data_IF_838581932700
#
_entry.id   IF_838581932700
#
_cell.length_a   1.000
_cell.length_b   1.000
_cell.length_c   1.000
_cell.angle_alpha   90.00
_cell.angle_beta   90.00
_cell.angle_gamma   90.00
#
_symmetry.space_group_name_H-M   'P 1'
#
loop_
_entity.id
_entity.type
_entity.pdbx_description
1 polymer ?
#
# COMPACT_ATOMS: atom_id res chain seq x y z
N UNK A 1 -9.03 26.45 -20.36
CA UNK A 1 -8.28 25.34 -19.44
C UNK A 1 -9.29 24.33 -18.71
N UNK A 2 -9.96 24.96 -17.87
CA UNK A 2 -10.97 24.03 -17.06
C UNK A 2 -11.64 22.77 -18.24
N UNK A 3 -12.40 23.33 -18.93
CA UNK A 3 -13.09 22.17 -19.81
C UNK A 3 -11.79 20.98 -20.44
N UNK A 4 -10.56 21.06 -20.66
CA UNK A 4 -9.75 20.39 -20.83
C UNK A 4 -9.41 19.69 -19.59
N UNK A 5 -8.90 20.20 -18.13
CA UNK A 5 -8.87 19.51 -17.11
C UNK A 5 -10.26 18.71 -16.78
N UNK A 6 -11.11 18.71 -17.11
CA UNK A 6 -12.69 18.18 -17.14
C UNK A 6 -12.64 16.98 -17.40
N UNK A 7 -12.63 17.36 -18.77
CA UNK A 7 -12.22 16.01 -19.71
C UNK A 7 -11.55 15.19 -19.53
N UNK A 8 -10.01 15.55 -19.22
CA UNK A 8 -8.99 14.37 -18.72
C UNK A 8 -9.24 13.81 -17.13
N UNK A 9 -9.75 14.57 -16.78
CA UNK A 9 -10.49 14.22 -15.21
C UNK A 9 -11.61 13.24 -15.81
N UNK A 10 -12.46 12.92 -16.91
CA UNK A 10 -13.66 12.34 -16.60
C UNK A 10 -12.73 10.70 -17.50
N UNK A 11 -11.75 10.94 -17.98
CA UNK A 11 -11.19 9.77 -18.76
C UNK A 11 -10.23 9.20 -17.39
N UNK A 12 -9.84 9.98 -16.94
CA UNK A 12 -9.25 9.50 -15.74
C UNK A 12 -9.85 8.41 -14.81
N UNK A 13 -11.15 8.78 -14.43
CA UNK A 13 -12.15 8.23 -13.95
C UNK A 13 -12.73 7.17 -14.30
N UNK A 14 -13.06 7.19 -16.21
CA UNK A 14 -13.29 6.51 -16.65
C UNK A 14 -12.26 4.41 -16.49
N UNK A 15 -11.12 5.08 -16.80
CA UNK A 15 -10.15 4.37 -16.56
C UNK A 15 -9.87 3.40 -15.41
N UNK A 16 -9.79 4.48 -13.94
CA UNK A 16 -9.48 3.79 -12.74
C UNK A 16 -11.30 2.97 -12.17
N UNK A 17 -12.64 3.44 -12.92
CA UNK A 17 -13.43 2.11 -12.77
C UNK A 17 -13.84 0.83 -13.72
N UNK A 18 -13.15 0.93 -14.33
CA UNK A 18 -12.39 -0.08 -15.32
C UNK A 18 -11.31 -1.10 -14.48
N UNK A 19 -10.10 -0.23 -14.32
CA UNK A 19 -9.67 -1.25 -13.15
C UNK A 19 -10.19 -1.33 -11.63
N UNK A 20 -11.29 -0.59 -11.07
CA UNK A 20 -11.20 -0.97 -9.97
C UNK A 20 -12.43 -1.95 -9.92
N UNK A 21 -13.08 -2.03 -11.09
CA UNK A 21 -13.96 -3.14 -11.38
C UNK A 21 -13.30 -4.42 -11.09
N UNK A 22 -12.30 -4.61 -11.42
CA UNK A 22 -10.94 -5.46 -11.72
C UNK A 22 -10.46 -6.30 -10.24
N UNK A 23 -10.56 -4.97 -9.31
CA UNK A 23 -9.81 -5.39 -7.67
C UNK A 23 -11.17 -5.43 -7.52
N UNK A 24 -12.28 -5.31 -7.26
CA UNK A 24 -13.46 -5.54 -6.70
C UNK A 24 -14.03 -6.89 -7.32
N UNK A 25 -12.84 -7.46 -7.02
CA UNK A 25 -14.41 -9.10 -7.92
C UNK A 25 -15.15 -9.98 -6.79
N UNK A 26 -16.58 -10.87 -6.76
CA UNK A 26 -17.24 -11.24 -5.92
C UNK A 26 -16.26 -11.90 -4.73
N UNK A 27 -15.49 -12.25 -4.88
CA UNK A 27 -14.73 -12.93 -3.48
C UNK A 27 -13.72 -11.94 -2.81
N UNK A 28 -13.02 -11.03 -3.77
CA UNK A 28 -12.13 -10.32 -2.72
C UNK A 28 -13.05 -9.48 -2.02
N UNK A 29 -14.48 -9.15 -2.17
CA UNK A 29 -15.54 -8.36 -2.01
C UNK A 29 -16.05 -8.74 0.01
N UNK A 30 -16.02 -10.41 -0.63
CA UNK A 30 -16.40 -11.19 0.98
C UNK A 30 -14.68 -11.06 1.59
N UNK A 31 -13.89 -11.67 1.09
CA UNK A 31 -12.86 -11.38 2.01
C UNK A 31 -12.48 -10.03 2.80
N UNK A 32 -12.82 -8.83 1.66
CA UNK A 32 -12.80 -7.61 2.94
C UNK A 32 -13.68 -7.59 3.48
N UNK A 33 -15.00 -7.39 3.26
CA UNK A 33 -16.13 -7.32 4.55
C UNK A 33 -15.04 -8.31 5.73
N UNK A 34 -15.24 -9.73 5.67
CA UNK A 34 -14.43 -9.87 6.78
C UNK A 34 -13.93 -9.53 7.71
N UNK A 35 -12.54 -8.64 6.88
CA UNK A 35 -11.53 -8.18 6.91
C UNK A 35 -11.27 -7.05 7.90
N UNK A 36 -12.29 -6.09 7.60
CA UNK A 36 -13.36 -4.50 8.05
C UNK A 36 -13.77 -5.37 9.57
N UNK A 37 -14.57 -6.50 9.45
CA UNK A 37 -15.12 -7.00 10.34
C UNK A 37 -14.19 -7.43 11.23
N UNK A 38 -13.24 -8.16 11.64
CA UNK A 38 -12.51 -8.36 12.28
C UNK A 38 -11.71 -7.44 12.69
N UNK A 39 -11.17 -6.88 11.65
CA UNK A 39 -10.79 -4.95 12.47
C UNK A 39 -11.19 -4.74 12.76
N UNK A 40 -12.21 -4.41 12.56
CA UNK A 40 -13.14 -3.05 13.63
C UNK A 40 -13.65 -3.95 15.51
N UNK A 41 -13.63 -5.16 15.21
CA UNK A 41 -13.91 -6.22 16.33
C UNK A 41 -12.41 -5.95 17.39
N UNK A 42 -11.28 -6.09 16.46
CA UNK A 42 -9.78 -5.86 17.22
C UNK A 42 -9.66 -4.83 17.75
N UNK A 43 -10.23 -3.99 17.12
CA UNK A 43 -10.06 -2.02 17.32
C UNK A 43 -10.78 -1.85 18.11
N UNK A 44 -12.39 -2.45 18.22
CA UNK A 44 -13.48 -2.22 19.54
C UNK A 44 -12.67 -2.94 20.84
N UNK A 45 -12.09 -4.09 20.34
CA UNK A 45 -11.52 -4.60 21.87
C UNK A 45 -10.56 -4.33 22.65
N UNK A 46 -9.47 -3.29 21.14
CA UNK A 46 -8.67 -2.95 22.28
C UNK A 46 -8.84 -1.95 22.70
N UNK A 47 -10.07 -0.57 22.30
CA UNK A 47 -10.29 0.18 22.70
C UNK A 47 -10.82 -0.02 24.24
N UNK A 48 -11.32 -0.46 24.24
CA UNK A 48 -11.96 -1.21 25.81
C UNK A 48 -11.12 -1.23 26.80
N UNK A 49 -9.86 -1.80 26.47
CA UNK A 49 -8.64 -2.18 27.81
C UNK A 49 -7.47 -0.77 27.51
N UNK A 50 -7.83 0.38 27.09
CA UNK A 50 -7.28 1.50 27.06
C UNK A 50 -8.11 2.79 28.70
N UNK A 51 -7.02 2.87 29.86
CA UNK A 51 -7.37 3.73 30.16
C UNK A 51 -6.89 5.11 29.90
N UNK A 52 -7.61 6.10 30.46
CA UNK A 52 -7.40 7.47 30.13
C UNK A 52 -6.49 8.18 30.58
N UNK A 53 -5.90 9.11 29.71
CA UNK A 53 -3.84 9.67 30.29
C UNK A 53 -3.44 8.86 29.88
N UNK A 54 -3.17 8.45 29.38
CA UNK A 54 -1.95 7.55 29.12
C UNK A 54 -1.33 8.22 28.35
N UNK A 55 0.02 8.54 28.62
CA UNK A 55 1.62 9.53 27.55
C UNK A 55 1.81 9.39 26.23
N UNK A 56 1.60 7.98 25.71
CA UNK A 56 1.82 7.66 24.58
C UNK A 56 0.79 7.80 23.52
N UNK A 57 -0.41 7.89 23.99
CA UNK A 57 -1.83 8.61 23.37
C UNK A 57 -1.70 9.88 22.62
N UNK A 58 -1.49 10.92 22.88
CA UNK A 58 -0.85 12.34 22.18
C UNK A 58 -0.19 12.17 21.04
N UNK A 59 1.07 11.66 21.28
CA UNK A 59 1.77 10.98 20.39
C UNK A 59 1.50 10.10 19.36
N UNK A 60 0.84 9.23 19.45
CA UNK A 60 0.01 8.47 18.69
C UNK A 60 -1.69 8.95 17.49
N UNK A 61 -1.71 9.92 18.60
CA UNK A 61 -2.55 10.84 17.62
C UNK A 61 -2.26 11.79 16.47
N UNK A 62 -1.10 12.43 17.17
CA UNK A 62 -0.36 13.26 16.13
C UNK A 62 -0.10 12.58 14.72
N UNK A 63 0.93 11.39 14.87
CA UNK A 63 1.24 10.32 14.22
C UNK A 63 0.41 9.95 13.49
N UNK A 64 -0.71 9.42 14.01
CA UNK A 64 -1.85 9.24 12.92
C UNK A 64 -2.57 10.54 12.21
N UNK A 65 -2.90 11.31 12.78
CA UNK A 65 -3.11 12.66 12.15
C UNK A 65 -2.41 13.14 11.09
N UNK A 66 -0.87 13.26 11.17
CA UNK A 66 0.14 13.90 10.38
C UNK A 66 -0.33 12.45 8.99
N UNK A 67 0.19 11.14 9.51
CA UNK A 67 0.04 10.37 8.35
C UNK A 67 -1.27 10.34 7.47
N UNK A 68 -2.73 10.70 7.87
CA UNK A 68 -4.06 11.09 7.33
C UNK A 68 -3.82 12.03 6.39
N UNK A 69 -2.68 13.52 7.03
CA UNK A 69 -2.20 14.36 6.57
C UNK A 69 -1.35 14.08 5.32
N UNK A 70 -0.74 13.20 4.99
CA UNK A 70 0.03 13.43 3.64
C UNK A 70 -0.78 12.36 2.60
N UNK A 71 -1.57 11.69 2.60
CA UNK A 71 -2.65 11.35 1.99
C UNK A 71 -3.57 12.08 1.11
N UNK A 72 -3.45 11.96 0.02
CA UNK A 72 -3.86 12.79 -1.23
C UNK A 72 -3.16 13.65 -2.13
N UNK A 73 -2.95 13.23 -3.29
CA UNK A 73 -1.65 14.51 -3.82
C UNK A 73 -2.04 15.00 -4.75
N UNK A 74 -1.35 16.27 -5.71
CA UNK A 74 -2.04 16.73 -6.61
C UNK A 74 -2.07 16.00 -8.03
N UNK A 75 -2.96 15.87 -8.26
CA UNK A 75 -3.72 15.32 -9.34
C UNK A 75 -3.26 15.83 -10.69
N UNK A 76 -2.59 16.68 -11.48
CA UNK A 76 -2.65 17.84 -12.40
C UNK A 76 -3.08 16.72 -13.84
N UNK A 77 -2.83 15.80 -14.00
CA UNK A 77 -3.02 14.69 -15.41
C UNK A 77 -2.53 15.59 -16.90
N UNK A 78 -1.09 16.14 -16.49
CA UNK A 78 -0.05 16.71 -17.30
C UNK A 78 0.54 15.79 -17.87
N UNK A 79 0.34 15.50 -19.18
CA UNK A 79 0.97 14.70 -20.30
C UNK A 79 2.51 15.40 -20.90
N UNK A 80 3.38 14.25 -21.28
CA UNK A 80 4.47 14.89 -21.88
C UNK A 80 4.66 15.74 -22.96
N UNK A 81 3.77 15.33 -23.60
CA UNK A 81 2.77 15.81 -24.95
C UNK A 81 2.99 17.95 -24.58
N UNK A 82 2.02 17.88 -23.47
CA UNK A 82 1.69 19.48 -23.07
C UNK A 82 3.16 20.01 -22.98
N UNK A 83 3.88 20.19 -23.01
CA UNK A 83 5.41 20.63 -22.89
C UNK A 83 5.34 21.49 -24.24
N UNK A 84 5.00 20.92 -25.44
CA UNK A 84 4.79 21.51 -26.53
C UNK A 84 3.56 22.37 -26.73
N UNK A 85 2.60 21.76 -26.68
CA UNK A 85 1.03 22.05 -26.98
C UNK A 85 0.43 23.54 -26.23
N UNK A 86 0.51 23.55 -25.08
CA UNK A 86 0.19 24.15 -23.87
C UNK A 86 1.67 25.45 -23.38
N UNK A 87 2.43 25.32 -24.02
CA UNK A 87 3.64 26.33 -23.61
C UNK A 87 3.14 27.27 -24.40
N UNK A 88 2.33 28.00 -25.12
CA UNK A 88 2.09 28.88 -25.84
C UNK A 88 0.76 29.52 -24.91
N UNK A 89 0.22 29.10 -23.72
CA UNK A 89 -1.04 29.03 -23.34
C UNK A 89 -0.70 29.05 -21.37
N UNK A 90 0.76 29.57 -21.42
CA UNK A 90 1.18 29.21 -19.60
C UNK A 90 0.19 30.42 -19.06
N UNK A 91 -0.04 31.45 -19.22
CA UNK A 91 -0.55 32.38 -18.71
C UNK A 91 -2.13 32.00 -18.07
N UNK A 92 -2.24 31.21 -18.60
CA UNK A 92 -3.68 30.16 -18.57
C UNK A 92 -3.37 29.16 -17.08
N UNK A 93 -2.02 28.93 -17.24
CA UNK A 93 -2.14 27.66 -16.72
C UNK A 93 -2.28 27.41 -15.13
N UNK A 94 -1.91 28.69 -14.50
CA UNK A 94 -2.78 29.23 -12.83
C UNK A 94 -4.23 28.36 -12.96
N UNK A 95 -5.20 28.82 -13.89
CA UNK A 95 -6.23 28.13 -14.31
C UNK A 95 -6.65 27.02 -14.32
N UNK A 96 -6.28 26.42 -14.82
CA UNK A 96 -5.96 24.63 -15.00
C UNK A 96 -5.79 23.83 -13.68
N UNK A 97 -4.53 24.58 -12.51
CA UNK A 97 -4.20 23.85 -11.46
C UNK A 97 -5.08 24.15 -10.73
N UNK A 98 -5.94 25.56 -10.54
CA UNK A 98 -6.72 25.90 -9.52
C UNK A 98 -7.91 24.54 -9.59
N UNK A 99 -8.42 23.95 -10.73
CA UNK A 99 -9.50 22.84 -11.09
C UNK A 99 -8.60 21.65 -10.52
N UNK A 100 -7.26 21.59 -11.20
CA UNK A 100 -6.41 20.46 -10.67
C UNK A 100 -6.40 20.62 -8.72
N UNK A 101 -6.38 21.61 -8.35
CA UNK A 101 -6.37 21.93 -6.82
C UNK A 101 -7.80 21.26 -6.27
N UNK A 102 -8.76 22.05 -6.62
CA UNK A 102 -10.30 21.89 -5.86
C UNK A 102 -10.36 20.57 -6.46
N UNK A 103 -10.30 19.90 -6.73
CA UNK A 103 -10.74 17.85 -7.26
C UNK A 103 -9.56 17.46 -6.30
N UNK A 104 -8.46 17.34 -6.59
CA UNK A 104 -7.58 16.99 -5.46
C UNK A 104 -7.97 16.98 -4.27
N UNK A 105 -7.82 18.37 -3.46
CA UNK A 105 -8.28 18.66 -2.58
C UNK A 105 -9.52 18.03 -1.91
N UNK A 106 -10.56 18.13 -2.69
CA UNK A 106 -12.23 18.04 -2.22
C UNK A 106 -11.57 16.34 -1.64
N UNK A 107 -11.20 15.51 -2.95
CA UNK A 107 -11.22 13.87 -2.42
C UNK A 107 -10.04 14.00 -1.27
N UNK A 108 -8.76 14.71 -1.28
CA UNK A 108 -8.19 14.40 0.08
C UNK A 108 -8.79 15.08 1.36
N UNK A 109 -9.82 15.72 1.39
CA UNK A 109 -10.61 15.87 2.94
C UNK A 109 -11.81 14.98 2.78
N UNK A 110 -12.31 14.20 2.06
CA UNK A 110 -13.51 13.08 2.08
C UNK A 110 -12.14 11.98 2.83
N UNK A 111 -10.65 11.67 2.45
CA UNK A 111 -10.25 10.64 3.11
C UNK A 111 -9.57 11.34 4.56
N UNK A 112 -9.65 12.10 4.54
CA UNK A 112 -9.14 13.10 5.89
C UNK A 112 -10.11 12.92 6.70
N UNK A 113 -11.68 13.31 6.71
CA UNK A 113 -12.84 13.05 7.61
C UNK A 113 -13.08 11.73 7.74
N UNK A 114 -13.03 10.69 6.94
CA UNK A 114 -12.93 9.48 7.29
C UNK A 114 -12.11 8.90 8.20
N UNK A 115 -10.91 8.59 8.49
CA UNK A 115 -9.37 8.90 9.13
C UNK A 115 -10.03 9.42 10.16
N UNK A 116 -10.50 10.59 9.92
CA UNK A 116 -10.70 10.75 11.77
C UNK A 116 -11.77 11.05 12.36
N UNK A 117 -13.20 10.24 11.29
CA UNK A 117 -14.08 9.43 11.60
C UNK A 117 -13.59 7.87 12.46
N UNK A 118 -12.56 7.27 11.85
CA UNK A 118 -12.03 6.15 12.49
C UNK A 118 -11.29 6.21 13.55
N UNK A 119 -10.62 7.22 14.31
CA UNK A 119 -9.83 7.94 14.95
C UNK A 119 -10.47 8.59 16.19
N UNK A 120 -11.82 8.97 15.87
CA UNK A 120 -12.77 9.73 16.98
C UNK A 120 -13.03 8.54 18.48
N UNK A 121 -13.19 7.13 18.32
CA UNK A 121 -12.99 6.86 19.48
C UNK A 121 -12.24 6.61 20.17
N UNK A 122 -10.85 6.21 20.07
CA UNK A 122 -9.73 6.19 20.04
C UNK A 122 -9.56 7.54 20.93
N UNK A 123 -9.48 8.52 20.43
CA UNK A 123 -9.28 10.04 21.29
C UNK A 123 -10.21 10.44 22.00
N UNK A 124 -11.81 10.01 22.36
CA UNK A 124 -12.79 10.08 23.14
C UNK A 124 -12.39 9.33 24.44
N UNK A 125 -12.21 7.95 24.22
CA UNK A 125 -11.43 7.26 25.52
C UNK A 125 -10.04 7.65 26.35
N UNK A 126 -9.26 8.12 25.48
CA UNK A 126 -7.85 8.65 25.91
C UNK A 126 -8.15 9.71 26.34
N UNK A 127 -8.49 10.76 25.41
CA UNK A 127 -8.49 12.61 26.06
C UNK A 127 -9.36 13.18 26.65
N UNK A 128 -10.55 12.56 26.35
CA UNK A 128 -11.54 13.06 26.25
C UNK A 128 -12.01 14.15 26.18
N UNK A 129 -11.61 14.45 24.86
CA UNK A 129 -11.91 16.07 24.28
C UNK A 129 -13.17 16.16 24.11
N UNK A 130 -13.78 17.68 24.45
CA UNK A 130 -14.93 18.14 24.21
C UNK A 130 -15.76 17.77 22.58
N UNK A 131 -16.48 17.84 22.34
CA UNK A 131 -16.99 18.02 20.78
C UNK A 131 -16.77 19.37 20.07
N UNK A 132 -16.71 20.10 20.86
CA UNK A 132 -15.86 22.01 20.22
C UNK A 132 -14.42 21.50 19.94
N UNK A 133 -13.89 21.08 20.86
CA UNK A 133 -12.63 20.09 20.67
C UNK A 133 -12.17 19.55 19.45
N UNK A 134 -13.08 18.95 19.32
CA UNK A 134 -13.04 17.76 18.12
C UNK A 134 -13.53 18.12 16.98
N UNK A 135 -14.21 19.47 16.90
CA UNK A 135 -14.80 20.49 15.61
C UNK A 135 -13.62 21.30 15.41
N UNK A 136 -12.83 21.73 16.43
CA UNK A 136 -11.39 22.66 16.21
C UNK A 136 -10.32 21.78 15.87
N UNK A 137 -10.17 20.45 15.92
CA UNK A 137 -9.39 19.81 15.55
C UNK A 137 -9.31 19.03 14.00
N UNK A 138 -10.73 18.91 13.72
CA UNK A 138 -11.11 18.42 12.25
C UNK A 138 -10.82 20.08 11.22
N UNK A 139 -11.41 21.19 11.90
CA UNK A 139 -11.32 21.97 10.98
C UNK A 139 -9.65 22.54 10.72
N UNK A 140 -8.63 22.32 11.52
CA UNK A 140 -7.58 22.53 11.81
C UNK A 140 -6.85 21.53 10.67
N UNK A 141 -6.85 20.53 11.03
CA UNK A 141 -6.33 18.97 9.71
C UNK A 141 -7.55 19.50 8.52
N UNK A 142 -8.17 20.16 7.95
CA UNK A 142 -8.68 20.53 7.04
C UNK A 142 -7.85 21.70 6.40
N UNK A 143 -7.50 22.61 7.36
CA UNK A 143 -6.69 24.28 6.96
C UNK A 143 -5.48 23.52 6.37
N UNK A 144 -4.86 23.00 7.55
CA UNK A 144 -3.31 22.37 7.12
C UNK A 144 -3.33 21.71 5.41
N UNK A 145 -4.64 20.46 5.37
CA UNK A 145 -4.35 20.43 4.00
C UNK A 145 -4.18 21.34 2.76
N UNK A 146 -5.48 22.32 2.90
CA UNK A 146 -5.32 23.85 2.15
C UNK A 146 -4.03 24.22 2.07
N UNK A 147 -3.47 24.44 2.83
CA UNK A 147 -1.87 25.15 2.77
C UNK A 147 -1.08 23.91 2.23
N UNK A 148 -0.83 22.49 2.07
CA UNK A 148 -0.10 21.68 1.85
C UNK A 148 -0.87 21.57 0.51
N UNK A 149 -1.36 21.98 -0.13
CA UNK A 149 -2.00 21.79 -1.67
C UNK A 149 -1.48 23.06 -2.51
N UNK A 150 -1.72 24.25 -1.36
CA UNK A 150 -0.94 25.72 -2.00
C UNK A 150 0.44 25.07 -2.02
N UNK A 151 1.10 24.57 -1.12
CA UNK A 151 2.60 24.21 -1.19
C UNK A 151 3.19 24.05 -2.35
N UNK A 152 2.09 22.54 -2.53
CA UNK A 152 2.15 21.77 -3.67
C UNK A 152 1.98 22.45 -4.97
N UNK A 153 1.31 23.06 -5.24
CA UNK A 153 1.29 24.28 -6.91
C UNK A 153 2.56 25.22 -6.23
N UNK A 154 2.56 25.47 -5.50
CA UNK A 154 3.63 26.26 -5.33
C UNK A 154 5.34 25.51 -5.88
N UNK A 155 5.10 24.31 -5.53
CA UNK A 155 6.32 23.86 -6.00
C UNK A 155 6.15 23.09 -7.59
N UNK A 156 5.27 23.69 -8.38
CA UNK A 156 5.48 23.33 -9.57
C UNK A 156 5.69 24.59 -10.66
N UNK A 157 6.26 25.90 -9.78
CA UNK A 157 6.74 27.00 -10.64
C UNK A 157 8.18 27.23 -10.45
N UNK A 158 8.53 27.61 -10.97
CA UNK A 158 10.37 28.20 -10.97
C UNK A 158 10.40 28.64 -9.37
N UNK A 159 10.64 28.48 -8.44
CA UNK A 159 11.19 29.09 -7.49
C UNK A 159 12.72 29.46 -7.04
N UNK A 160 12.68 30.70 -7.20
CA UNK A 160 14.22 30.95 -6.64
C UNK A 160 14.28 30.99 -4.82
N UNK A 161 13.14 30.61 -3.91
CA UNK A 161 13.11 30.60 -2.69
C UNK A 161 13.66 28.88 -2.26
N UNK A 162 15.03 28.67 -2.39
CA UNK A 162 15.49 27.04 -2.14
C UNK A 162 15.22 26.23 -0.69
N UNK A 163 14.82 27.07 0.58
CA UNK A 163 14.17 26.55 1.67
C UNK A 163 12.93 25.39 1.73
N UNK A 164 11.87 26.54 0.96
CA UNK A 164 10.70 26.32 0.53
C UNK A 164 10.52 24.60 -0.26
N UNK A 165 11.69 24.77 -1.35
CA UNK A 165 11.77 23.92 -2.51
C UNK A 165 11.79 22.32 -1.76
N UNK A 166 12.17 22.39 -0.66
CA UNK A 166 12.65 21.20 -0.12
C UNK A 166 11.50 20.42 0.91
N UNK A 167 10.62 19.45 -0.09
CA UNK A 167 9.61 19.26 0.30
C UNK A 167 9.30 18.61 2.34
N UNK A 168 10.44 18.39 2.67
CA UNK A 168 10.03 17.69 4.14
C UNK A 168 9.66 18.97 4.94
N UNK A 169 10.41 20.17 4.68
CA UNK A 169 9.46 21.78 5.71
C UNK A 169 8.56 21.96 5.97
N UNK A 170 7.70 22.23 4.17
CA UNK A 170 6.57 22.09 4.34
C UNK A 170 5.85 21.06 4.50
N UNK A 171 5.94 19.86 3.64
CA UNK A 171 4.90 18.82 4.13
C UNK A 171 5.16 17.69 5.44
N UNK A 172 5.98 17.54 6.02
CA UNK A 172 6.09 17.21 7.30
C UNK A 172 6.59 18.10 8.57
N UNK A 173 7.69 19.28 8.63
CA UNK A 173 8.14 19.84 10.01
C UNK A 173 7.06 20.66 9.91
N UNK A 174 6.12 21.84 8.90
CA UNK A 174 5.22 22.47 9.23
C UNK A 174 3.80 21.83 9.63
N UNK A 175 2.89 21.16 9.12
CA UNK A 175 2.08 20.37 9.94
C UNK A 175 2.70 20.00 11.36
N UNK A 176 3.42 19.00 11.61
CA UNK A 176 4.00 18.41 12.97
C UNK A 176 3.91 19.12 13.95
N UNK A 177 4.07 20.27 13.94
CA UNK A 177 4.43 21.30 14.73
C UNK A 177 3.05 22.18 14.98
N UNK A 178 2.22 22.41 13.91
CA UNK A 178 1.22 22.62 14.27
C UNK A 178 0.04 21.62 15.01
N UNK A 179 0.40 20.29 14.65
CA UNK A 179 -0.33 19.34 15.42
C UNK A 179 -0.17 18.88 16.79
N UNK A 180 1.46 19.44 17.17
CA UNK A 180 1.70 19.03 18.74
C UNK A 180 1.46 20.28 19.11
N UNK A 181 1.19 21.48 19.07
CA UNK A 181 0.69 22.69 19.50
C UNK A 181 -1.03 22.68 19.93
N UNK A 182 -1.57 21.86 18.63
CA UNK A 182 -2.84 22.17 18.94
C UNK A 182 -3.66 21.01 20.08
N UNK A 183 -2.58 20.05 20.20
CA UNK A 183 -2.80 18.69 21.26
C UNK A 183 -2.12 18.42 22.73
N UNK A 184 -1.43 19.36 22.79
CA UNK A 184 -0.36 19.87 23.85
C UNK A 184 -0.61 20.97 24.46
N UNK A 185 -1.50 22.31 23.68
CA UNK A 185 -1.97 23.61 24.07
C UNK A 185 -3.40 23.38 24.30
N UNK A 186 -3.67 24.77 24.13
CA UNK A 186 -5.58 24.81 23.80
C UNK A 186 -5.78 24.68 22.08
N UNK A 187 -6.58 23.98 22.25
CA UNK A 187 -7.10 23.45 20.20
C UNK A 187 -7.42 24.91 19.77
N UNK A 188 -7.46 25.94 20.53
CA UNK A 188 -7.97 27.52 19.53
C UNK A 188 -6.71 27.95 19.66
N UNK A 189 -5.51 28.11 20.08
CA UNK A 189 -4.18 28.43 19.24
C UNK A 189 -3.26 27.52 18.27
N UNK A 190 -3.64 26.26 18.27
CA UNK A 190 -3.47 26.00 17.26
C UNK A 190 -4.29 25.66 15.96
N UNK A 191 -5.14 26.20 16.05
CA UNK A 191 -6.49 26.32 15.07
C UNK A 191 -5.86 28.15 14.32
N UNK A 192 -5.31 28.86 14.78
CA UNK A 192 -5.30 30.05 14.55
C UNK A 192 -3.87 30.67 13.70
N UNK A 193 -3.00 29.83 14.53
CA UNK A 193 -1.47 29.64 13.97
C UNK A 193 -1.78 28.82 12.61
N UNK A 194 -2.72 27.42 12.46
CA UNK A 194 -2.86 27.32 11.72
C UNK A 194 -3.57 28.23 10.08
N UNK A 195 -4.81 28.86 10.38
CA UNK A 195 -5.03 29.69 9.74
C UNK A 195 -4.43 30.89 9.41
N UNK A 196 -3.23 31.42 10.37
CA UNK A 196 -2.25 32.28 9.94
C UNK A 196 -1.57 31.32 8.88
N UNK A 197 -0.97 30.57 8.85
CA UNK A 197 0.17 29.88 8.04
C UNK A 197 -0.63 29.28 6.45
N UNK A 198 -1.52 28.76 6.55
CA UNK A 198 -2.30 28.54 5.40
C UNK A 198 -2.71 29.94 4.37
N UNK A 199 -3.18 30.84 5.32
CA UNK A 199 -3.19 32.24 4.73
C UNK A 199 -2.30 32.88 3.93
N UNK A 200 -0.74 32.55 4.61
CA UNK A 200 0.34 32.89 4.56
C UNK A 200 1.08 32.30 2.58
N UNK A 201 0.91 30.59 3.48
CA UNK A 201 1.10 29.98 2.05
C UNK A 201 0.45 30.33 0.51
N UNK A 202 -0.65 30.38 0.99
CA UNK A 202 -2.29 31.15 -0.06
C UNK A 202 -1.77 32.65 -0.95
N UNK A 203 -1.04 32.99 -0.16
CA UNK A 203 -0.47 34.87 -0.91
C UNK A 203 0.86 34.49 -1.57
N UNK A 204 1.81 33.93 -1.12
CA UNK A 204 3.26 33.45 -1.86
C UNK A 204 2.73 32.54 -2.81
N UNK A 205 1.87 31.80 -2.67
CA UNK A 205 1.86 30.77 -3.97
C UNK A 205 1.05 32.00 -4.96
N UNK A 206 0.12 32.93 -4.81
CA UNK A 206 -0.08 33.77 -5.78
C UNK A 206 0.91 34.50 -6.05
N UNK A 207 1.58 35.37 -5.71
CA UNK A 207 2.98 35.84 -6.18
C UNK A 207 3.70 35.41 -6.74
N UNK A 208 3.81 33.76 -6.66
CA UNK A 208 4.57 33.02 -7.05
C UNK A 208 4.38 32.54 -8.42
N UNK A 209 2.89 32.70 -9.21
CA UNK A 209 2.37 32.15 -9.92
C UNK A 209 2.86 33.17 -11.19
N UNK A 210 3.30 34.19 -10.65
CA UNK A 210 4.14 35.41 -11.78
C UNK A 210 5.22 34.52 -11.98
N UNK A 211 6.14 33.83 -11.66
CA UNK A 211 7.11 32.91 -12.36
C UNK A 211 6.82 32.09 -13.40
N UNK A 212 7.60 31.99 -14.20
CA UNK A 212 7.87 30.50 -14.77
C UNK A 212 7.59 28.93 -14.60
N UNK A 213 6.37 28.79 -15.34
CA UNK A 213 5.79 27.51 -15.07
C UNK A 213 7.22 26.25 -15.38
N UNK A 214 7.39 25.40 -14.43
CA UNK A 214 8.26 23.76 -14.66
C UNK A 214 7.52 22.85 -14.98
N UNK A 215 7.58 23.10 -16.30
CA UNK A 215 6.63 21.74 -17.11
C UNK A 215 7.66 20.21 -16.87
N UNK A 216 8.91 20.40 -17.11
CA UNK A 216 9.12 18.79 -16.75
C UNK A 216 9.27 18.30 -15.32
N UNK A 217 9.14 19.34 -14.52
CA UNK A 217 9.43 18.74 -13.22
C UNK A 217 7.32 18.68 -12.61
N UNK A 218 6.74 19.02 -13.68
CA UNK A 218 5.14 19.07 -13.30
C UNK A 218 4.75 17.37 -13.82
N UNK A 219 5.31 17.29 -15.10
CA UNK A 219 4.92 16.14 -15.62
C UNK A 219 6.05 15.03 -14.96
N UNK A 220 7.03 15.03 -15.25
CA UNK A 220 7.67 13.85 -14.25
C UNK A 220 6.71 13.48 -12.80
N UNK A 221 6.36 14.60 -11.69
CA UNK A 221 5.38 14.46 -10.50
C UNK A 221 4.30 13.60 -10.92
N UNK A 222 3.54 14.13 -12.10
CA UNK A 222 2.06 13.13 -12.59
C UNK A 222 2.50 11.91 -12.93
N UNK A 223 3.40 11.89 -13.61
CA UNK A 223 3.70 10.44 -14.57
C UNK A 223 4.41 9.51 -13.38
N UNK A 224 5.00 9.70 -12.06
CA UNK A 224 5.03 8.89 -10.95
C UNK A 224 4.15 8.97 -9.84
N UNK A 225 3.18 9.38 -10.13
CA UNK A 225 1.74 9.72 -9.56
C UNK A 225 0.88 8.55 -9.95
N UNK A 226 1.01 8.74 -11.44
CA UNK A 226 0.15 7.22 -12.41
C UNK A 226 0.78 6.13 -12.25
N UNK A 227 2.49 6.32 -12.15
CA UNK A 227 2.79 4.94 -11.77
C UNK A 227 2.73 4.20 -10.99
N UNK A 228 2.44 5.11 -9.63
CA UNK A 228 2.10 4.11 -8.47
C UNK A 228 0.51 3.76 -8.24
N UNK A 229 -0.25 4.70 -9.08
CA UNK A 229 -1.12 4.01 -9.16
C UNK A 229 -1.65 2.77 -9.54
N UNK A 230 -1.07 2.58 -11.17
CA UNK A 230 -0.86 1.67 -12.19
C UNK A 230 -0.11 0.45 -11.25
N UNK A 231 0.65 1.08 -10.12
CA UNK A 231 1.37 -0.42 -9.36
C UNK A 231 0.72 -1.33 -8.58
N UNK A 232 -0.09 -0.27 -7.81
CA UNK A 232 -1.43 -0.91 -6.98
C UNK A 232 -2.07 -1.67 -7.86
N UNK A 233 -2.99 -1.12 -8.93
CA UNK A 233 -3.47 -2.18 -9.79
C UNK A 233 -3.04 -3.21 -10.31
N UNK A 234 -1.87 -3.06 -10.68
CA UNK A 234 -0.76 -4.53 -10.89
C UNK A 234 -0.55 -5.37 -9.82
N UNK A 235 -1.48 -5.14 -9.01
CA UNK A 235 -0.99 -6.50 -7.89
C UNK A 235 -2.20 -7.27 -8.25
N UNK A 236 -3.43 -6.31 -8.66
CA UNK A 236 -4.87 -7.38 -8.72
C UNK A 236 -4.95 -7.96 -10.40
N UNK A 237 -4.23 -6.66 -11.57
CA UNK A 237 -4.52 -7.08 -12.73
C UNK A 237 -3.83 -6.64 -13.07
N UNK A 238 -2.74 -7.09 -14.58
CA UNK A 238 -2.23 -6.85 -15.56
C UNK A 238 -2.17 -5.73 -16.21
N UNK A 239 -1.58 -4.47 -15.94
CA UNK A 239 -1.71 -3.34 -16.64
C UNK A 239 -0.98 -3.35 -17.65
N UNK A 240 -1.23 -2.52 -18.98
CA UNK A 240 -0.67 -2.78 -20.15
C UNK A 240 0.65 -1.65 -19.96
N UNK A 241 0.27 -0.49 -19.68
CA UNK A 241 1.35 0.97 -19.27
C UNK A 241 2.52 0.09 -18.52
N UNK A 242 2.60 -0.77 -17.75
CA UNK A 242 3.68 -1.06 -17.12
C UNK A 242 3.93 -3.07 -17.28
N UNK A 243 5.25 -2.51 -18.18
CA UNK A 243 6.00 -3.96 -18.97
C UNK A 243 6.46 -4.88 -17.47
N UNK A 244 6.21 -5.94 -17.58
CA UNK A 244 6.65 -6.61 -15.81
C UNK A 244 8.45 -6.50 -16.52
N UNK A 245 9.25 -6.05 -15.80
CA UNK A 245 10.54 -5.97 -15.92
C UNK A 245 10.76 -6.51 -14.80
N UNK A 246 11.23 -7.47 -15.27
CA UNK A 246 11.88 -8.29 -13.92
C UNK A 246 13.18 -7.44 -13.14
N UNK A 247 12.74 -7.19 -11.97
CA UNK A 247 13.70 -5.89 -11.24
C UNK A 247 14.07 -6.79 -10.36
N UNK A 248 15.87 -6.58 -9.86
CA UNK A 248 16.91 -7.21 -9.66
C UNK A 248 16.13 -6.31 -7.79
N UNK A 249 16.03 -7.74 -7.01
CA UNK A 249 15.80 -7.10 -5.42
C UNK A 249 16.73 -7.35 -4.59
N UNK A 250 17.62 -6.59 -4.59
CA UNK A 250 18.93 -6.61 -3.47
C UNK A 250 18.63 -6.81 -1.88
N UNK A 251 17.56 -6.41 -1.25
CA UNK A 251 17.02 -7.26 0.05
C UNK A 251 16.32 -8.61 -0.13
N UNK A 252 16.78 -9.35 -1.32
CA UNK A 252 16.09 -10.81 -1.07
C UNK A 252 17.34 -11.92 -1.92
N UNK A 253 18.18 -10.60 -2.26
CA UNK A 253 19.65 -11.98 -2.62
C UNK A 253 20.28 -12.63 -1.68
N UNK A 254 20.23 -12.08 -0.39
CA UNK A 254 20.63 -12.93 0.53
C UNK A 254 19.97 -14.52 0.64
N UNK A 255 18.93 -14.41 0.46
CA UNK A 255 17.91 -15.90 -0.23
C UNK A 255 18.76 -16.46 -0.82
N UNK A 256 19.28 -15.68 -1.83
CA UNK A 256 19.49 -16.53 -3.62
C UNK A 256 21.04 -17.19 -2.82
N UNK A 257 21.79 -16.50 -1.72
CA UNK A 257 23.26 -17.59 -1.67
C UNK A 257 22.69 -18.34 -1.06
N UNK A 258 21.71 -19.15 -0.17
CA UNK A 258 21.48 -20.44 0.07
C UNK A 258 21.55 -21.65 -0.52
N UNK A 259 21.79 -20.84 -1.95
CA UNK A 259 21.09 -21.84 -3.41
C UNK A 259 22.11 -22.00 -4.06
N UNK A 260 23.59 -22.84 -3.62
CA UNK A 260 24.52 -22.88 -4.46
C UNK A 260 24.15 -23.37 -5.94
N UNK A 261 25.24 -22.93 -7.41
CA UNK A 261 24.32 -23.69 -8.31
C UNK A 261 25.59 -24.64 -8.62
N UNK A 262 24.44 -26.07 -8.83
CA UNK A 262 25.31 -27.31 -8.49
C UNK A 262 24.92 -27.88 -9.76
N UNK A 263 25.27 -29.11 -10.64
CA UNK A 263 24.38 -29.73 -11.65
C UNK A 263 22.90 -30.32 -11.66
N UNK A 264 23.36 -31.14 -10.25
CA UNK A 264 22.10 -31.10 -8.80
C UNK A 264 20.33 -30.36 -8.82
N UNK A 265 21.07 -29.04 -8.71
CA UNK A 265 19.97 -28.14 -8.27
C UNK A 265 19.43 -26.90 -8.95
N UNK A 266 19.84 -27.02 -10.73
CA UNK A 266 19.97 -26.75 -11.74
C UNK A 266 18.50 -25.79 -12.18
N UNK A 267 17.15 -26.23 -11.43
CA UNK A 267 16.33 -26.19 -11.47
C UNK A 267 15.51 -25.33 -9.94
N UNK A 268 16.05 -25.84 -9.11
CA UNK A 268 15.81 -24.98 -8.01
C UNK A 268 16.44 -23.41 -7.93
N UNK A 269 17.73 -23.54 -8.23
CA UNK A 269 18.01 -22.41 -8.82
C UNK A 269 17.42 -20.83 -9.54
N UNK A 270 17.08 -21.91 -10.86
CA UNK A 270 16.07 -21.01 -11.52
C UNK A 270 15.04 -20.56 -11.13
N UNK A 271 14.41 -21.50 -10.54
CA UNK A 271 12.61 -21.43 -9.75
C UNK A 271 12.99 -20.67 -8.81
N UNK A 272 14.14 -20.64 -7.80
CA UNK A 272 14.20 -19.49 -6.82
C UNK A 272 14.10 -18.32 -6.94
N UNK A 273 15.58 -17.90 -8.09
CA UNK A 273 15.73 -16.79 -8.87
C UNK A 273 14.18 -16.50 -9.55
N UNK A 274 13.38 -16.78 -10.25
CA UNK A 274 12.29 -16.61 -10.45
C UNK A 274 11.57 -16.11 -9.45
N UNK A 275 11.22 -16.52 -8.39
CA UNK A 275 10.30 -16.40 -7.41
C UNK A 275 10.60 -14.77 -6.99
N UNK A 276 12.51 -14.66 -6.96
CA UNK A 276 12.69 -13.33 -5.95
C UNK A 276 12.88 -11.83 -7.05
N UNK A 277 12.92 -12.54 -8.53
CA UNK A 277 12.82 -11.74 -9.28
C UNK A 277 11.29 -11.07 -10.23
N UNK A 278 10.59 -12.36 -10.74
CA UNK A 278 9.06 -12.08 -10.92
C UNK A 278 8.31 -11.59 -10.20
N UNK A 279 7.61 -10.56 -10.90
CA UNK A 279 6.49 -9.87 -9.83
C UNK A 279 5.14 -10.33 -9.76
N UNK A 280 4.50 -11.38 -10.21
CA UNK A 280 3.59 -11.93 -11.00
C UNK A 280 3.77 -12.85 -9.82
N UNK A 281 4.21 -14.18 -9.18
CA UNK A 281 4.22 -15.41 -8.55
C UNK A 281 4.27 -14.97 -7.48
N UNK A 282 5.74 -14.01 -7.17
CA UNK A 282 6.38 -13.57 -6.32
C UNK A 282 5.01 -12.48 -5.43
N UNK A 283 4.46 -11.48 -6.15
CA UNK A 283 2.96 -11.10 -5.53
C UNK A 283 1.96 -11.46 -5.12
N UNK A 284 1.66 -12.61 -5.57
CA UNK A 284 0.53 -13.63 -5.60
C UNK A 284 1.02 -14.29 -3.87
N UNK A 285 2.23 -14.64 -3.80
CA UNK A 285 2.37 -15.48 -2.64
C UNK A 285 2.57 -14.73 -1.86
N UNK A 286 3.29 -13.66 -2.19
CA UNK A 286 3.74 -12.45 -0.85
C UNK A 286 2.31 -11.32 -0.56
N UNK A 287 1.17 -11.75 -1.19
CA UNK A 287 -0.25 -11.30 -0.83
C UNK A 287 -1.44 -12.01 0.03
N UNK A 288 -1.47 -13.52 -0.39
CA UNK A 288 -1.80 -14.74 0.09
C UNK A 288 -1.26 -14.18 1.74
N UNK A 289 0.00 -14.80 1.66
CA UNK A 289 0.87 -14.92 3.12
C UNK A 289 0.39 -13.83 3.89
N UNK A 290 0.16 -12.55 3.36
CA UNK A 290 0.13 -11.46 4.05
C UNK A 290 -1.24 -11.04 4.54
N UNK A 291 -2.49 -11.55 3.61
CA UNK A 291 -3.97 -11.64 4.04
C UNK A 291 -4.43 -12.32 4.90
N UNK A 292 -3.45 -13.70 4.84
CA UNK A 292 -3.65 -14.95 5.82
C UNK A 292 -2.98 -14.41 7.43
N UNK A 293 -1.82 -13.65 7.11
CA UNK A 293 -1.21 -13.23 8.84
C UNK A 293 -2.09 -12.25 8.95
N UNK A 294 -3.06 -11.25 8.61
CA UNK A 294 -3.73 -10.35 9.10
C UNK A 294 -4.99 -10.83 9.80
N UNK A 295 -5.25 -12.14 9.13
CA UNK A 295 -6.67 -12.31 9.13
C UNK A 295 -6.43 -13.25 10.83
N UNK A 296 -5.59 -14.44 10.96
CA UNK A 296 -4.92 -14.62 11.54
C UNK A 296 -5.04 -13.85 13.15
N UNK A 297 -4.47 -13.05 12.82
CA UNK A 297 -3.92 -12.06 14.01
C UNK A 297 -5.26 -11.51 14.89
N UNK A 298 -6.20 -11.42 14.21
CA UNK A 298 -7.63 -10.93 14.29
C UNK A 298 -8.72 -11.98 15.11
N UNK A 299 -8.49 -13.15 14.53
CA UNK A 299 -9.75 -13.85 15.04
C UNK A 299 -8.78 -14.45 16.08
N UNK A 300 -9.61 -14.63 17.41
CA UNK A 300 -9.61 -15.24 18.49
C UNK A 300 -10.60 -16.15 18.45
N UNK A 301 -10.22 -17.95 19.43
CA UNK A 301 -10.73 -18.94 19.33
C UNK A 301 -10.02 -20.34 19.21
N UNK A 302 -10.66 -21.37 19.09
CA UNK A 302 -9.76 -22.43 18.81
C UNK A 302 -9.39 -22.79 18.22
N UNK A 303 -10.77 -23.35 17.06
CA UNK A 303 -10.92 -24.07 15.83
C UNK A 303 -10.92 -23.16 14.86
N UNK A 304 -11.49 -21.85 14.37
CA UNK A 304 -11.46 -20.63 13.57
C UNK A 304 -10.10 -21.02 12.81
N UNK A 305 -9.18 -20.44 13.46
CA UNK A 305 -7.54 -19.80 13.02
C UNK A 305 -7.38 -20.88 12.87
N UNK A 306 -7.10 -21.73 13.08
CA UNK A 306 -6.27 -23.27 12.50
C UNK A 306 -7.62 -23.64 11.17
N UNK A 307 -8.46 -23.39 10.97
CA UNK A 307 -9.23 -24.00 9.95
C UNK A 307 -8.88 -22.98 8.29
N UNK A 308 -8.78 -21.44 9.09
CA UNK A 308 -8.29 -20.48 8.51
C UNK A 308 -7.18 -20.73 8.19
N UNK A 309 -5.81 -21.20 8.77
CA UNK A 309 -4.38 -21.25 8.45
C UNK A 309 -3.61 -22.17 7.70
N UNK A 310 -5.09 -23.27 7.87
CA UNK A 310 -4.61 -24.97 6.95
C UNK A 310 -5.38 -24.36 5.55
N UNK A 311 -6.37 -23.61 5.10
CA UNK A 311 -7.17 -22.81 4.27
C UNK A 311 -6.20 -22.01 3.43
N UNK A 312 -5.96 -21.10 3.80
CA UNK A 312 -4.80 -20.11 3.54
C UNK A 312 -3.66 -20.97 2.83
N UNK A 313 -2.85 -21.76 3.69
CA UNK A 313 -1.96 -22.84 3.01
C UNK A 313 -2.06 -23.38 1.93
N UNK A 314 -2.71 -24.36 2.07
CA UNK A 314 -3.75 -25.01 0.77
C UNK A 314 -3.65 -23.93 -0.29
N UNK A 315 -4.30 -23.30 -0.41
CA UNK A 315 -4.38 -22.05 -1.49
C UNK A 315 -3.28 -21.58 -1.57
N UNK A 316 -2.63 -20.94 -0.85
CA UNK A 316 -1.09 -20.37 -1.36
C UNK A 316 -0.09 -21.81 -2.24
N UNK A 317 -0.21 -23.16 -1.69
CA UNK A 317 0.26 -24.44 -2.41
C UNK A 317 0.10 -24.82 -3.68
N UNK A 318 -1.72 -24.35 -3.95
CA UNK A 318 -2.41 -24.54 -5.05
C UNK A 318 -2.15 -23.79 -6.08
N UNK A 319 -2.07 -22.33 -5.72
CA UNK A 319 -1.56 -21.38 -6.58
C UNK A 319 -0.15 -21.12 -7.16
N UNK A 320 0.56 -21.84 -6.70
CA UNK A 320 1.56 -21.92 -6.77
C UNK A 320 1.98 -22.57 -7.73
N UNK A 321 1.24 -23.88 -7.89
CA UNK A 321 1.84 -25.59 -8.97
C UNK A 321 1.81 -24.72 -10.69
N UNK A 322 1.04 -23.68 -11.06
CA UNK A 322 1.66 -23.19 -12.49
C UNK A 322 2.34 -22.66 -12.55
N UNK A 323 3.36 -22.33 -11.31
CA UNK A 323 4.92 -21.54 -11.39
C UNK A 323 5.88 -22.75 -11.99
N UNK A 324 5.54 -24.29 -11.97
CA UNK A 324 6.51 -25.45 -12.50
C UNK A 324 6.47 -24.82 -13.96
N UNK A 325 5.61 -24.24 -14.57
CA UNK A 325 5.54 -24.25 -15.94
C UNK A 325 5.88 -22.87 -16.67
N UNK A 326 6.59 -22.28 -15.79
CA UNK A 326 6.69 -20.71 -16.16
C UNK A 326 7.82 -20.91 -17.34
N UNK A 327 9.06 -21.50 -16.73
CA UNK A 327 10.27 -21.84 -17.75
C UNK A 327 10.06 -22.60 -18.76
N UNK A 328 8.86 -23.42 -19.43
CA UNK A 328 8.76 -24.22 -20.59
C UNK A 328 8.75 -23.63 -21.72
N UNK A 329 8.21 -22.14 -21.82
CA UNK A 329 8.57 -21.26 -22.96
C UNK A 329 9.84 -21.01 -23.40
N UNK A 330 10.38 -20.88 -22.52
CA UNK A 330 12.18 -20.77 -23.23
C UNK A 330 12.75 -21.32 -23.45
N UNK A 331 12.82 -21.44 -24.42
CA UNK A 331 13.52 -22.74 -25.64
C UNK A 331 14.86 -22.88 -25.09
N UNK A 332 15.96 -22.00 -24.05
CA UNK A 332 17.14 -22.33 -23.41
C UNK A 332 17.01 -23.42 -22.45
N UNK A 333 15.56 -23.77 -21.70
CA UNK A 333 15.52 -24.88 -21.17
C UNK A 333 14.94 -26.10 -21.45
N UNK A 334 14.94 -26.36 -22.42
CA UNK A 334 14.88 -27.46 -23.46
C UNK A 334 15.89 -28.09 -23.81
N UNK A 335 16.83 -27.42 -23.87
CA UNK A 335 18.13 -27.31 -24.74
C UNK A 335 19.16 -27.72 -23.22
N UNK A 336 18.69 -27.98 -22.22
CA UNK A 336 19.43 -28.31 -20.99
C UNK A 336 19.24 -29.64 -20.64
N UNK A 337 20.28 -30.95 -20.73
CA UNK A 337 19.87 -32.11 -20.44
C UNK A 337 19.84 -32.76 -18.98
N UNK A 338 18.58 -32.19 -18.51
CA UNK A 338 18.09 -32.50 -17.30
C UNK A 338 16.96 -33.45 -17.30
N UNK A 339 17.44 -34.70 -16.51
CA UNK A 339 16.36 -35.15 -15.98
C UNK A 339 14.66 -35.15 -15.74
N UNK A 340 13.55 -34.82 -15.80
CA UNK A 340 12.27 -34.77 -15.80
C UNK A 340 12.04 -34.83 -14.03
N UNK A 341 12.44 -35.96 -13.52
CA UNK A 341 12.40 -36.24 -12.09
C UNK A 341 13.48 -35.44 -11.25
N UNK A 342 14.05 -35.02 -11.58
CA UNK A 342 15.30 -33.80 -10.91
C UNK A 342 14.77 -32.61 -10.93
N UNK A 343 13.53 -32.27 -11.49
CA UNK A 343 12.99 -30.95 -12.14
C UNK A 343 11.34 -31.15 -11.21
N UNK A 344 11.24 -32.25 -10.75
CA UNK A 344 9.90 -32.72 -10.06
C UNK A 344 10.65 -32.34 -8.78
N UNK A 345 11.63 -32.81 -8.10
CA UNK A 345 12.19 -33.13 -7.06
C UNK A 345 13.16 -31.59 -6.56
N UNK A 346 13.08 -30.83 -7.60
CA UNK A 346 14.09 -29.48 -6.86
C UNK A 346 12.47 -28.48 -6.99
N UNK A 347 11.63 -29.09 -7.43
CA UNK A 347 10.43 -28.12 -7.05
C UNK A 347 9.47 -28.41 -6.06
N UNK A 348 9.56 -29.52 -5.70
CA UNK A 348 9.50 -30.42 -4.42
C UNK A 348 9.79 -29.61 -3.06
N UNK A 349 11.44 -29.22 -3.36
CA UNK A 349 12.26 -28.51 -2.33
C UNK A 349 11.53 -27.25 -2.22
N UNK A 350 11.35 -26.41 -3.51
CA UNK A 350 11.50 -25.21 -3.21
C UNK A 350 9.95 -24.75 -3.00
N UNK A 351 8.96 -26.07 -3.10
CA UNK A 351 7.34 -25.60 -2.56
C UNK A 351 7.68 -25.57 -0.80
N UNK A 352 8.03 -26.74 -0.46
CA UNK A 352 8.62 -27.16 0.55
C UNK A 352 9.29 -25.67 1.34
N UNK A 353 10.20 -25.50 1.02
CA UNK A 353 10.34 -24.02 1.72
C UNK A 353 9.76 -22.69 1.75
N UNK A 354 9.22 -22.60 0.71
CA UNK A 354 8.02 -21.65 0.88
C UNK A 354 6.44 -21.59 1.86
N UNK A 355 6.59 -22.86 1.34
CA UNK A 355 5.53 -23.61 2.82
C UNK A 355 5.28 -23.40 3.80
N UNK A 356 7.21 -23.99 4.61
CA UNK A 356 7.27 -23.94 5.86
C UNK A 356 7.64 -22.47 6.39
N UNK A 357 8.02 -21.84 5.26
CA UNK A 357 8.18 -20.29 5.40
C UNK A 357 6.65 -19.75 5.86
N UNK A 358 5.56 -20.20 4.99
CA UNK A 358 4.24 -19.54 5.51
C UNK A 358 3.65 -20.10 6.63
N UNK A 359 3.97 -21.07 7.13
CA UNK A 359 3.63 -22.32 8.00
C UNK A 359 4.27 -21.09 9.42
N UNK A 360 5.34 -20.75 9.56
CA UNK A 360 6.44 -20.15 10.31
C UNK A 360 5.70 -18.75 10.80
N UNK A 361 5.57 -18.27 9.61
CA UNK A 361 5.15 -16.69 9.46
C UNK A 361 3.64 -16.83 10.42
N UNK A 362 2.44 -17.67 9.80
CA UNK A 362 1.54 -18.09 10.95
C UNK A 362 1.23 -18.44 12.03
N UNK A 363 1.83 -19.31 12.12
CA UNK A 363 2.60 -19.76 13.89
C UNK A 363 3.03 -18.36 14.67
N UNK A 364 4.12 -17.85 14.28
CA UNK A 364 4.25 -16.40 15.53
C UNK A 364 3.04 -15.53 15.38
N UNK A 365 1.95 -15.68 14.67
CA UNK A 365 1.05 -14.20 14.10
C UNK A 365 0.31 -15.06 15.44
N UNK A 366 -0.19 -16.10 15.28
CA UNK A 366 -0.96 -17.09 16.02
C UNK A 366 -0.70 -17.03 17.02
N UNK A 367 0.55 -17.45 17.61
CA UNK A 367 1.20 -17.33 19.77
C UNK A 367 1.25 -15.88 19.95
N UNK A 368 1.32 -14.65 19.03
CA UNK A 368 1.05 -13.33 19.37
C UNK A 368 -0.59 -13.33 19.75
N UNK A 369 -1.50 -13.40 19.18
CA UNK A 369 -2.48 -13.21 19.42
C UNK A 369 -3.70 -13.91 20.00
N UNK A 370 -3.49 -15.06 20.18
CA UNK A 370 -4.34 -15.79 21.14
C UNK A 370 -3.16 -16.38 22.63
N UNK A 371 -1.70 -15.81 22.96
CA UNK A 371 -1.37 -16.15 24.19
C UNK A 371 -1.37 -17.66 24.50
N UNK A 372 -1.73 -18.86 23.63
CA UNK A 372 -1.79 -20.23 24.02
C UNK A 372 -1.25 -21.24 23.30
N UNK A 373 -0.31 -22.11 23.98
CA UNK A 373 0.43 -22.75 23.91
C UNK A 373 -0.32 -24.00 22.73
N UNK A 374 -1.24 -24.32 23.59
CA UNK A 374 -2.33 -25.58 23.02
C UNK A 374 -2.71 -25.21 21.53
N UNK A 375 -2.60 -23.97 21.27
CA UNK A 375 -3.78 -23.74 19.73
C UNK A 375 -1.96 -23.72 18.96
N UNK A 376 -1.45 -23.15 19.23
CA UNK A 376 -0.42 -22.88 18.12
C UNK A 376 0.42 -24.29 18.17
N UNK A 377 0.30 -25.00 18.99
CA UNK A 377 0.77 -26.46 18.90
C UNK A 377 0.05 -27.36 18.39
N UNK A 378 -1.29 -27.36 18.05
CA UNK A 378 -2.18 -28.11 17.41
C UNK A 378 -1.84 -27.37 15.63
N UNK A 379 -1.51 -25.86 16.08
CA UNK A 379 -1.70 -25.55 14.63
C UNK A 379 -0.63 -25.92 13.66
N UNK A 380 0.69 -26.10 13.90
CA UNK A 380 1.98 -26.52 14.10
C UNK A 380 1.56 -27.84 13.35
N UNK A 381 1.65 -28.99 13.86
CA UNK A 381 0.75 -30.24 13.47
C UNK A 381 0.03 -30.20 11.83
N UNK A 382 -0.57 -29.74 12.56
CA UNK A 382 -1.64 -29.24 11.16
C UNK A 382 -1.03 -28.70 9.93
N UNK A 383 -0.39 -27.91 10.07
CA UNK A 383 0.43 -27.21 8.73
C UNK A 383 1.27 -27.98 7.89
N UNK A 384 2.06 -29.09 9.28
CA UNK A 384 3.41 -29.98 8.89
C UNK A 384 2.58 -31.29 8.26
N UNK A 385 1.40 -31.62 8.58
CA UNK A 385 0.69 -32.98 7.92
C UNK A 385 0.10 -32.23 6.45
N UNK A 386 -0.58 -30.76 6.65
CA UNK A 386 -0.85 -30.61 5.31
C UNK A 386 0.19 -29.88 4.26
N UNK A 387 1.41 -29.66 4.39
CA UNK A 387 2.79 -29.51 3.82
C UNK A 387 3.03 -30.78 3.36
N UNK A 388 2.68 -31.74 3.87
CA UNK A 388 3.38 -32.77 3.65
C UNK A 388 2.38 -33.71 2.75
N UNK A 389 1.28 -33.13 2.88
CA UNK A 389 0.32 -33.92 2.14
C UNK A 389 0.08 -32.85 0.35
N UNK A 390 0.72 -32.22 0.72
CA UNK A 390 0.65 -31.15 -0.49
C UNK A 390 1.68 -30.97 -1.42
N UNK A 391 2.89 -31.29 -0.75
CA UNK A 391 4.09 -31.66 -1.26
C UNK A 391 4.31 -32.80 -1.90
N UNK A 392 4.15 -33.97 -1.53
CA UNK A 392 4.09 -35.13 -1.68
C UNK A 392 3.43 -35.95 -2.23
N UNK A 393 2.13 -35.50 -2.08
CA UNK A 393 0.90 -36.32 -2.30
C UNK A 393 0.31 -35.78 -3.99
N UNK A 394 -0.19 -34.29 -3.41
CA UNK A 394 -0.88 -33.95 -4.27
C UNK A 394 -0.51 -33.26 -5.42
N UNK A 395 0.83 -32.62 -5.07
CA UNK A 395 1.81 -32.02 -6.34
C UNK A 395 2.24 -32.70 -7.36
N UNK A 396 2.57 -34.08 -7.29
CA UNK A 396 2.77 -35.50 -8.05
C UNK A 396 1.88 -35.65 -8.67
N UNK A 397 0.53 -36.17 -8.33
CA UNK A 397 -0.67 -36.41 -8.37
C UNK A 397 -0.87 -34.92 -9.70
N UNK A 398 -0.80 -34.11 -9.59
CA UNK A 398 -1.85 -32.85 -10.65
C UNK A 398 -0.72 -32.70 -11.58
N UNK A 399 0.81 -33.24 -11.28
CA UNK A 399 1.72 -33.24 -11.91
C UNK A 399 1.96 -33.93 -13.39
N UNK A 400 1.34 -35.08 -13.00
CA UNK A 400 0.80 -35.90 -14.17
C UNK A 400 -0.01 -36.51 -15.04
N UNK A 401 -1.34 -35.63 -14.12
CA UNK A 401 -2.38 -34.96 -15.17
C UNK A 401 -2.62 -34.08 -15.99
N UNK A 402 -1.28 -33.46 -16.23
CA UNK A 402 -0.90 -32.80 -17.21
C UNK A 402 -0.25 -32.98 -18.17
N UNK A 403 0.48 -34.07 -18.10
CA UNK A 403 1.26 -34.82 -19.44
C UNK A 403 0.41 -35.82 -20.21
#
# INVERSE_FOLDING_TARGET
MNKLFQSRLSSHLKEMFKYLRLVFNDHFVFALLILIGGLGLGYSNSLKQLSAGVWWSKPVIILALLIFLQLGQLATFLKDADVVFLLPREANIARYLTGARRYSEGLAMVYQLLGMFVLLPFIQVTNRLSVADLVVVAVTQLLLKDGLFSGAVMNRYQNHYLMLKRPVWLNVIYPLVMLVILIYTQPIIGLVLALLGTVALRVMTQRIQAAPFDWWQAINLENNRMLRIYRFFNLFTTVPMLKGVAKRRRYLDWLLNFVKPTTGHTYLYLYSRGIVRSGEFSGLYARLTILGMLLLYFVRGTWLPIVLGVLFLYLIGFQLIPFFWQFDDIVFTHLYPIERQQQVANFKQLMTWLLTLTAILFLIVLSFANLSWQISAIMLLVELVEIWFMVYYYLPLRLKKKQ
#
